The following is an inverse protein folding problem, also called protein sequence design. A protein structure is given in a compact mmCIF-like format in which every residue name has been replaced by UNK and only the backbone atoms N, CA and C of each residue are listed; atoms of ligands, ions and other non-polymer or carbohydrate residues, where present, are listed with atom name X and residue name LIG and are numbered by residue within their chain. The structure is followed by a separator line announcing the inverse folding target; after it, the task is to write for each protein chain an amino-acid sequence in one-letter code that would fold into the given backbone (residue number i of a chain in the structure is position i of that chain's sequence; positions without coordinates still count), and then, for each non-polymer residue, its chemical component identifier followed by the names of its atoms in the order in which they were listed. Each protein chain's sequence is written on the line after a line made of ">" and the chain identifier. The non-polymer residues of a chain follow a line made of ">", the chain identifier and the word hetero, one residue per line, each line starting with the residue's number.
data_IF_447168664749
#
_entry.id   IF_447168664749
#
_cell.length_a   1.000
_cell.length_b   1.000
_cell.length_c   1.000
_cell.angle_alpha   90.00
_cell.angle_beta   90.00
_cell.angle_gamma   90.00
#
_symmetry.space_group_name_H-M   'P 1'
#
loop_
_entity.id
_entity.type
_entity.pdbx_description
1 polymer ?
#
# COMPACT_ATOMS: atom_id res chain seq x y z
N UNK A 1 8.56 -3.20 9.73
CA UNK A 1 7.57 -3.57 9.39
C UNK A 1 7.24 -3.03 7.77
N UNK A 2 6.74 -3.84 6.92
CA UNK A 2 6.05 -3.45 5.69
C UNK A 2 4.97 -2.77 5.66
N UNK A 3 4.75 -1.43 4.83
CA UNK A 3 3.05 -1.21 3.96
C UNK A 3 3.65 -1.31 2.73
N UNK A 4 2.17 -1.16 2.04
CA UNK A 4 2.29 -1.10 0.89
C UNK A 4 1.41 0.22 0.55
N UNK A 5 2.25 1.18 -0.61
CA UNK A 5 1.12 2.37 -1.02
C UNK A 5 0.79 2.21 -2.40
N UNK A 6 -0.11 2.80 -2.70
CA UNK A 6 -0.40 2.78 -4.40
C UNK A 6 -1.02 4.61 -3.99
N UNK A 7 -0.33 4.78 -5.09
CA UNK A 7 -0.28 6.51 -5.10
C UNK A 7 0.05 7.24 -4.55
N UNK A 8 1.31 7.06 -3.46
CA UNK A 8 1.25 7.52 -1.81
C UNK A 8 0.35 7.51 -0.99
N UNK A 9 -0.79 6.61 -1.30
CA UNK A 9 -1.74 6.75 -0.84
C UNK A 9 -1.73 5.03 0.38
N UNK A 10 -1.16 4.90 1.21
CA UNK A 10 -1.11 3.62 2.49
C UNK A 10 -2.40 3.09 1.86
N UNK A 11 -2.35 1.42 1.79
CA UNK A 11 -3.16 0.39 1.53
C UNK A 11 -3.46 -0.53 2.47
N UNK A 12 -4.56 -0.42 3.42
CA UNK A 12 -4.26 -1.13 4.55
C UNK A 12 -4.55 -2.79 4.06
N UNK A 13 -3.87 -3.97 5.16
CA UNK A 13 -3.57 -5.16 4.50
C UNK A 13 -4.64 -5.57 4.62
N UNK A 14 -5.73 -5.41 4.97
CA UNK A 14 -7.07 -6.27 4.98
C UNK A 14 -7.98 -5.79 3.82
N UNK A 15 -7.33 -4.70 2.81
CA UNK A 15 -8.48 -4.35 1.60
C UNK A 15 -7.16 -4.69 0.43
N UNK A 16 -5.94 -5.23 0.66
CA UNK A 16 -5.03 -5.96 -0.61
C UNK A 16 -5.78 -6.42 -1.25
N UNK A 17 -6.63 -7.56 -0.73
CA UNK A 17 -7.23 -8.07 -1.89
C UNK A 17 -8.26 -7.58 -2.94
N UNK A 18 -8.66 -6.45 -2.16
CA UNK A 18 -10.38 -5.86 -2.94
C UNK A 18 -10.07 -4.92 -3.65
N UNK A 19 -8.46 -4.11 -3.25
CA UNK A 19 -7.88 -3.05 -4.14
C UNK A 19 -7.22 -3.70 -5.76
N UNK A 20 -8.19 -2.98 -6.53
CA UNK A 20 -8.46 -3.01 -8.06
C UNK A 20 -7.35 -2.18 -8.34
N UNK A 21 -6.52 -2.69 -9.02
CA UNK A 21 -5.44 -1.28 -9.65
C UNK A 21 -6.10 -0.99 -11.26
N UNK A 22 -5.47 0.25 -11.75
CA UNK A 22 -5.80 0.49 -13.07
C UNK A 22 -4.73 0.89 -13.72
N UNK A 23 -4.20 1.03 -14.86
CA UNK A 23 -3.29 1.36 -15.74
C UNK A 23 -2.85 2.87 -15.12
N UNK A 24 -0.91 2.54 -15.01
CA UNK A 24 -0.57 3.77 -14.70
C UNK A 24 -0.65 4.28 -13.11
N UNK A 25 -1.47 2.92 -12.50
CA UNK A 25 -1.23 2.94 -10.78
C UNK A 25 0.06 2.90 -10.43
N UNK A 26 0.90 3.25 -9.50
CA UNK A 26 2.08 3.47 -8.79
C UNK A 26 1.85 1.92 -7.58
N UNK A 27 2.72 1.45 -7.52
CA UNK A 27 2.56 0.47 -6.18
C UNK A 27 3.67 0.21 -5.62
N UNK A 28 4.36 0.55 -4.41
CA UNK A 28 5.49 0.63 -3.53
C UNK A 28 5.40 0.27 -2.56
N UNK A 29 6.18 -0.86 -2.26
CA UNK A 29 6.52 -1.41 -0.52
C UNK A 29 7.35 -0.50 -0.28
N UNK A 30 7.24 -0.04 0.86
CA UNK A 30 7.60 0.72 1.44
C UNK A 30 8.05 0.22 2.86
N UNK A 31 8.68 0.73 4.06
CA UNK A 31 9.37 0.57 5.19
C UNK A 31 8.56 1.35 5.50
N UNK A 32 6.99 0.82 7.37
CA UNK A 32 6.73 1.77 7.69
C UNK A 32 7.48 1.90 9.18
N UNK A 33 7.30 3.73 9.31
CA UNK A 33 8.07 4.03 10.13
C UNK A 33 7.30 3.89 11.40
N UNK A 34 6.54 3.28 12.31
CA UNK A 34 5.43 2.90 13.03
C UNK A 34 5.91 1.85 14.34
N UNK A 35 6.56 2.53 14.93
CA UNK A 35 6.51 2.24 16.80
C UNK A 35 4.94 2.04 16.92
N UNK A 36 4.84 0.65 18.31
CA UNK A 36 3.24 0.77 18.41
C UNK A 36 2.61 1.49 19.05
#
# INVERSE_FOLDING_TARGET
>A
RVAVELNLDIVPRSQHAETSLKENDQVEVVHAIGGG
#
